data_IF_367722382233
#
_entry.id   IF_367722382233
#
_cell.length_a   1.000
_cell.length_b   1.000
_cell.length_c   1.000
_cell.angle_alpha   90.00
_cell.angle_beta   90.00
_cell.angle_gamma   90.00
#
_symmetry.space_group_name_H-M   'P 1'
#
loop_
_entity.id
_entity.type
_entity.pdbx_description
1 polymer ?
#
# COMPACT_ATOMS: atom_id res chain seq x y z
N UNK A 1 13.24 11.27 11.30
CA UNK A 1 13.27 11.38 10.03
C UNK A 1 11.26 10.78 9.64
N UNK A 2 11.00 11.66 8.72
CA UNK A 2 9.71 12.10 8.13
C UNK A 2 9.23 10.43 7.81
N UNK A 3 8.11 10.01 7.62
CA UNK A 3 7.62 8.82 7.04
C UNK A 3 8.53 8.79 5.64
N UNK A 4 8.53 9.66 4.85
CA UNK A 4 8.52 10.22 3.30
C UNK A 4 10.10 9.36 3.70
N UNK A 5 10.91 10.01 4.21
CA UNK A 5 11.91 9.68 4.29
C UNK A 5 12.87 8.51 4.61
N UNK A 6 11.66 7.65 5.85
CA UNK A 6 11.96 5.98 6.26
C UNK A 6 11.56 5.24 4.72
N UNK A 7 10.40 5.96 4.14
CA UNK A 7 10.08 5.10 2.72
C UNK A 7 11.15 5.02 1.74
N UNK A 8 11.71 6.13 1.58
CA UNK A 8 12.71 6.31 0.39
C UNK A 8 13.81 5.67 0.57
N UNK A 9 14.12 5.55 1.61
CA UNK A 9 15.24 4.72 1.94
C UNK A 9 15.01 3.29 1.57
N UNK A 10 13.80 3.08 2.27
CA UNK A 10 13.01 1.36 2.27
C UNK A 10 13.61 1.30 0.93
N UNK A 11 12.64 1.94 0.04
CA UNK A 11 12.68 1.39 -1.44
C UNK A 11 13.81 1.43 -2.29
N UNK A 12 14.66 2.05 -1.78
CA UNK A 12 16.13 2.23 -2.20
C UNK A 12 16.93 0.71 -2.23
N UNK A 13 16.60 0.26 -1.45
CA UNK A 13 17.30 -1.34 -0.67
C UNK A 13 16.31 -2.29 -0.79
N UNK A 14 15.02 -2.21 -1.39
CA UNK A 14 13.89 -3.45 -1.21
C UNK A 14 13.77 -3.35 -3.08
N UNK A 15 14.24 -4.41 -4.01
CA UNK A 15 13.85 -3.80 -5.40
C UNK A 15 12.55 -4.83 -5.90
N UNK A 16 11.89 -5.52 -4.77
CA UNK A 16 10.93 -6.63 -5.05
C UNK A 16 9.75 -5.56 -4.61
N UNK A 17 9.65 -4.53 -4.11
CA UNK A 17 8.44 -3.63 -4.14
C UNK A 17 7.99 -3.60 -5.48
N UNK A 18 6.78 -3.67 -5.66
CA UNK A 18 6.35 -3.57 -7.26
C UNK A 18 6.17 -1.94 -7.78
N UNK A 19 6.17 -1.54 -8.71
CA UNK A 19 6.82 -0.15 -9.38
C UNK A 19 5.92 0.84 -9.13
N UNK A 20 4.47 0.66 -8.54
CA UNK A 20 3.37 1.68 -8.39
C UNK A 20 3.57 1.78 -6.97
N UNK A 21 4.22 0.94 -6.09
CA UNK A 21 4.43 1.35 -5.16
C UNK A 21 5.64 1.78 -4.48
N UNK A 22 6.44 2.27 -5.37
CA UNK A 22 7.84 2.65 -4.95
C UNK A 22 7.70 4.58 -4.93
N UNK A 23 8.53 5.05 -4.01
CA UNK A 23 8.93 5.97 -3.69
C UNK A 23 8.68 7.02 -5.38
N UNK A 24 10.07 6.95 -5.66
CA UNK A 24 9.69 7.32 -7.27
C UNK A 24 8.91 8.05 -8.09
N UNK A 25 7.98 6.61 -8.32
CA UNK A 25 6.85 6.39 -8.60
C UNK A 25 5.43 7.23 -8.34
N UNK A 26 5.81 7.63 -6.83
CA UNK A 26 4.58 8.73 -5.97
C UNK A 26 5.22 10.07 -6.27
N UNK A 27 6.38 10.08 -6.65
CA UNK A 27 6.53 11.54 -7.25
C UNK A 27 6.75 12.18 -8.13
N UNK A 28 6.60 10.82 -9.51
CA UNK A 28 6.90 11.46 -10.57
C UNK A 28 4.50 11.90 -10.34
N UNK A 29 3.89 11.03 -9.85
CA UNK A 29 2.36 11.31 -10.25
C UNK A 29 1.44 12.31 -9.52
N UNK A 30 2.44 12.32 -8.42
CA UNK A 30 1.68 13.51 -7.28
C UNK A 30 2.65 14.49 -6.63
N UNK A 31 1.86 15.29 -6.65
CA UNK A 31 2.69 16.42 -5.97
C UNK A 31 2.87 16.23 -4.38
N UNK A 32 4.09 16.53 -4.05
CA UNK A 32 4.76 16.44 -2.73
C UNK A 32 3.63 16.83 -1.29
N UNK A 33 2.46 17.37 -1.72
CA UNK A 33 1.37 17.53 -0.67
C UNK A 33 0.75 16.74 -0.43
N UNK A 34 0.28 16.06 -1.86
CA UNK A 34 -0.71 15.43 -2.44
C UNK A 34 -0.67 14.21 -1.97
N UNK A 35 0.73 13.35 -1.28
CA UNK A 35 0.85 12.28 -1.14
C UNK A 35 1.48 11.80 0.01
N UNK A 36 1.52 10.78 0.67
CA UNK A 36 1.88 10.52 2.16
C UNK A 36 1.82 8.83 2.15
N UNK A 37 2.74 8.45 3.36
CA UNK A 37 2.86 7.34 3.48
C UNK A 37 2.63 7.10 5.31
N UNK A 38 1.68 5.98 5.35
CA UNK A 38 1.57 5.27 6.53
C UNK A 38 2.65 4.01 7.00
N UNK A 39 3.52 4.07 7.75
CA UNK A 39 4.84 3.24 7.98
C UNK A 39 4.52 2.53 9.41
N UNK A 40 4.80 1.04 9.41
CA UNK A 40 5.02 -0.02 10.40
C UNK A 40 6.53 0.04 10.84
N UNK A 41 7.21 0.49 11.85
CA UNK A 41 8.66 -0.08 11.97
C UNK A 41 8.48 -1.31 13.11
N UNK A 42 9.65 -1.93 13.43
CA UNK A 42 10.06 -2.54 14.34
C UNK A 42 11.69 -2.63 14.45
N UNK A 43 11.78 -1.45 15.43
CA UNK A 43 13.59 -1.61 15.94
C UNK A 43 13.64 -0.36 14.19
N UNK A 44 14.78 -0.95 13.77
CA UNK A 44 15.18 -0.15 11.83
C UNK A 44 14.77 -0.71 10.79
N UNK A 45 13.64 -1.61 10.89
CA UNK A 45 12.95 -2.29 9.91
C UNK A 45 11.75 -2.44 9.74
N UNK A 46 11.43 -1.94 8.33
CA UNK A 46 10.04 -1.21 8.50
C UNK A 46 8.92 -2.63 7.88
N UNK A 47 8.31 -2.97 9.00
CA UNK A 47 7.25 -4.43 8.55
C UNK A 47 5.97 -4.19 8.07
N UNK A 48 5.64 -2.59 7.65
CA UNK A 48 4.57 -2.71 6.93
C UNK A 48 4.26 -1.38 6.00
N UNK A 49 3.50 -0.72 4.95
CA UNK A 49 3.61 0.38 4.62
C UNK A 49 2.15 0.71 4.00
N UNK A 50 1.66 2.21 3.43
CA UNK A 50 0.63 2.18 2.48
C UNK A 50 0.55 3.86 2.44
N UNK A 51 1.19 3.71 1.27
CA UNK A 51 1.19 5.04 0.16
C UNK A 51 -0.57 5.26 0.18
N UNK A 52 -0.65 6.82 0.45
CA UNK A 52 -2.08 7.67 0.45
C UNK A 52 -1.77 8.37 -0.10
N UNK A 53 -3.00 8.76 -1.70
CA UNK A 53 -2.90 9.88 -2.21
C UNK A 53 -4.23 11.19 -1.80
N UNK A 54 -3.98 12.29 -1.46
CA UNK A 54 -5.03 13.19 -0.85
C UNK A 54 -5.35 14.33 -1.77
N UNK A 55 -6.51 14.17 -2.62
CA UNK A 55 -7.83 14.99 -3.42
C UNK A 55 -8.59 15.91 -2.92
N UNK A 56 -8.89 17.18 -2.90
CA UNK A 56 -9.55 17.99 -2.64
C UNK A 56 -10.43 17.80 -3.68
N UNK A 57 -11.79 17.86 -3.45
CA UNK A 57 -12.97 17.46 -4.69
C UNK A 57 -14.05 19.03 -3.43
N UNK A 58 -13.86 20.02 -4.19
CA UNK A 58 -14.75 21.34 -3.48
C UNK A 58 -14.24 21.30 -2.27
N UNK A 59 -14.87 21.15 -1.15
CA UNK A 59 -14.93 21.41 0.51
C UNK A 59 -14.51 20.29 0.94
N UNK A 60 -14.32 18.69 0.38
CA UNK A 60 -14.58 17.33 0.53
C UNK A 60 -13.26 16.81 0.32
N UNK A 61 -12.54 16.49 1.69
CA UNK A 61 -10.99 15.35 1.81
C UNK A 61 -10.91 14.13 1.60
N UNK A 62 -9.97 14.06 0.50
CA UNK A 62 -10.19 12.48 0.03
C UNK A 62 -9.21 11.83 -0.04
N UNK A 63 -8.99 10.63 0.47
CA UNK A 63 -8.03 9.45 -0.03
C UNK A 63 -8.69 9.16 -1.16
N UNK A 64 -7.75 9.20 -1.98
CA UNK A 64 -8.01 8.07 -3.35
C UNK A 64 -6.85 7.63 -4.31
N UNK A 65 -6.59 7.14 -5.47
CA UNK A 65 -5.36 6.70 -6.02
C UNK A 65 -5.09 7.96 -6.89
N UNK A 66 -3.94 8.40 -7.13
CA UNK A 66 -3.20 8.75 -8.23
C UNK A 66 -3.84 8.34 -9.67
N UNK A 67 -3.37 9.85 -10.54
CA UNK A 67 -3.29 8.93 -12.24
C UNK A 67 -2.20 8.44 -12.21
N UNK A 68 -2.80 6.99 -13.38
CA UNK A 68 -1.68 6.36 -13.79
C UNK A 68 -1.58 4.94 -12.52
N UNK A 69 -2.21 5.08 -11.61
CA UNK A 69 -1.93 3.83 -10.51
C UNK A 69 -2.82 2.94 -10.44
N UNK A 70 -2.35 1.69 -10.85
CA UNK A 70 -3.69 0.87 -11.01
C UNK A 70 -4.06 -0.11 -9.42
N UNK A 71 -3.00 0.37 -8.84
CA UNK A 71 -3.05 -0.63 -7.23
C UNK A 71 -2.19 0.76 -6.45
N UNK A 72 -2.35 0.40 -5.40
CA UNK A 72 -1.71 0.88 -3.75
C UNK A 72 -1.53 -0.12 -2.91
N UNK A 73 -0.80 0.08 -1.78
CA UNK A 73 -0.72 -0.36 -0.80
C UNK A 73 -2.02 -0.89 0.21
N UNK A 74 -2.30 -1.88 1.30
CA UNK A 74 -1.01 -1.79 2.14
C UNK A 74 0.31 -2.44 1.21
N UNK A 75 1.70 -2.63 1.42
CA UNK A 75 2.63 -3.52 1.01
C UNK A 75 3.11 -4.34 2.60
N UNK A 76 3.54 -5.37 2.97
CA UNK A 76 3.43 -5.72 3.71
C UNK A 76 5.47 -6.77 4.29
N UNK A 77 6.04 -6.64 4.73
CA UNK A 77 7.23 -7.25 4.78
C UNK A 77 7.49 -7.92 5.91
N UNK A 78 7.51 -9.65 5.40
CA UNK A 78 7.13 -10.38 6.00
C UNK A 78 8.56 -10.99 7.20
N UNK A 79 8.90 -11.10 8.59
CA UNK A 79 10.01 -11.52 8.57
C UNK A 79 10.13 -13.18 8.39
N UNK A 80 11.57 -13.24 8.34
CA UNK A 80 12.13 -14.57 7.97
C UNK A 80 11.39 -15.60 8.78
N UNK A 81 11.27 -16.87 7.42
CA UNK A 81 10.44 -17.83 8.54
C UNK A 81 9.44 -17.87 9.05
N UNK A 82 8.53 -16.99 8.52
CA UNK A 82 7.50 -16.98 9.13
C UNK A 82 6.26 -17.69 8.77
N UNK A 83 5.14 -18.56 9.63
CA UNK A 83 4.24 -19.65 9.48
C UNK A 83 2.82 -19.35 9.16
N UNK A 84 2.64 -19.64 7.79
CA UNK A 84 0.76 -19.12 7.42
C UNK A 84 -0.20 -18.59 8.62
N UNK A 85 0.13 -19.27 10.02
CA UNK A 85 -1.03 -19.13 10.77
C UNK A 85 -0.13 -17.74 11.37
N UNK A 86 1.26 -17.65 11.58
CA UNK A 86 1.68 -16.08 11.78
C UNK A 86 1.39 -15.20 11.31
N UNK A 87 1.38 -15.38 9.75
CA UNK A 87 1.19 -14.26 9.07
C UNK A 87 -0.15 -13.51 8.89
N UNK A 88 -1.29 -14.22 9.18
CA UNK A 88 -2.55 -13.23 9.30
C UNK A 88 -2.80 -12.34 10.39
N UNK A 89 -2.05 -13.38 12.03
CA UNK A 89 -1.84 -12.07 12.81
C UNK A 89 -1.07 -10.96 12.80
N UNK A 90 -0.11 -11.20 11.86
CA UNK A 90 0.74 -10.03 11.82
C UNK A 90 0.24 -9.23 10.97
N UNK A 91 -0.17 -8.85 9.66
CA UNK A 91 -0.92 -8.85 8.65
C UNK A 91 -2.11 -7.74 9.48
N UNK A 92 -3.03 -8.43 10.76
CA UNK A 92 -3.66 -7.77 11.58
C UNK A 92 -3.37 -6.54 11.74
N UNK A 93 -2.18 -6.94 12.98
CA UNK A 93 -1.74 -6.04 14.08
C UNK A 93 -0.67 -5.13 12.62
N UNK A 94 0.06 -4.96 11.68
CA UNK A 94 0.56 -4.07 11.06
C UNK A 94 -0.79 -3.12 10.36
N UNK A 95 -1.88 -3.75 9.73
CA UNK A 95 -2.83 -2.86 8.97
C UNK A 95 -3.33 -2.53 9.74
N UNK A 96 -3.60 -2.63 11.35
CA UNK A 96 -4.39 -1.63 12.38
C UNK A 96 -3.82 -0.74 12.76
N UNK A 97 -2.23 -0.71 12.78
CA UNK A 97 -1.25 0.52 12.51
C UNK A 97 -1.27 1.33 11.56
N UNK A 98 -1.48 0.65 10.35
CA UNK A 98 -1.31 2.02 9.13
C UNK A 98 -2.61 2.45 9.40
N UNK A 99 -3.81 1.92 9.71
CA UNK A 99 -5.52 2.68 9.51
C UNK A 99 -4.88 3.66 10.30
N UNK A 100 -4.53 3.31 11.59
CA UNK A 100 -4.16 4.84 12.12
C UNK A 100 -3.87 5.82 12.04
N UNK A 101 -2.58 5.71 11.26
CA UNK A 101 -1.98 6.52 10.90
C UNK A 101 -2.80 7.56 9.94
N UNK A 102 -3.60 7.24 9.39
CA UNK A 102 -4.45 7.91 8.48
C UNK A 102 -4.74 9.22 8.89
N UNK A 103 -5.30 9.94 7.84
CA UNK A 103 -5.78 11.10 8.08
C UNK A 103 -6.96 11.20 8.09
N UNK A 104 -7.91 12.04 9.05
CA UNK A 104 -9.05 12.08 9.06
C UNK A 104 -9.72 12.42 7.18
N UNK A 105 -10.59 11.26 6.39
CA UNK A 105 -11.02 12.00 5.34
C UNK A 105 -12.40 11.87 5.32
N UNK A 106 -13.36 12.30 4.78
CA UNK A 106 -14.66 12.28 3.84
C UNK A 106 -15.12 10.80 3.30
N UNK A 107 -13.66 10.41 2.15
CA UNK A 107 -14.20 9.43 1.64
C UNK A 107 -12.71 8.62 1.46
N UNK A 108 -12.52 7.50 1.89
CA UNK A 108 -11.46 6.80 1.26
C UNK A 108 -11.57 5.86 0.08
N UNK A 109 -10.77 5.59 -0.66
CA UNK A 109 -11.01 4.67 -1.64
C UNK A 109 -9.34 4.21 -2.13
N UNK A 110 -9.13 2.98 -2.29
CA UNK A 110 -7.55 2.51 -2.87
C UNK A 110 -8.28 1.28 -3.16
N UNK A 111 -7.44 0.54 -4.22
CA UNK A 111 -7.05 -0.49 -4.86
C UNK A 111 -5.99 -1.57 -4.49
N UNK A 112 -6.15 -2.13 -3.81
CA UNK A 112 -5.17 -3.09 -3.26
C UNK A 112 -4.08 -3.78 -4.50
N UNK A 113 -2.99 -4.36 -4.40
CA UNK A 113 -2.39 -5.41 -5.34
C UNK A 113 -2.88 -6.67 -5.27
N UNK A 114 -3.13 -7.58 -6.67
CA UNK A 114 -4.00 -8.93 -6.53
C UNK A 114 -3.45 -10.12 -5.33
N UNK A 115 -2.42 -9.78 -4.98
CA UNK A 115 -1.80 -10.39 -3.75
C UNK A 115 -2.37 -10.18 -2.59
N UNK A 116 -2.90 -8.95 -2.48
CA UNK A 116 -3.33 -9.27 -1.19
C UNK A 116 -5.09 -9.39 -0.83
N UNK A 117 -4.95 -10.43 -0.39
CA UNK A 117 -5.97 -11.46 0.30
C UNK A 117 -6.91 -11.02 1.45
N UNK A 118 -6.10 -10.76 2.63
CA UNK A 118 -6.45 -10.45 3.55
C UNK A 118 -7.01 -8.48 4.21
N UNK A 119 -8.52 -8.23 3.59
CA UNK A 119 -9.10 -7.16 3.72
C UNK A 119 -9.85 -6.83 5.33
N UNK A 120 -9.83 -8.38 6.14
CA UNK A 120 -10.33 -7.79 7.34
C UNK A 120 -10.08 -7.43 8.24
N UNK A 121 -8.73 -6.73 8.42
CA UNK A 121 -8.34 -5.51 9.49
C UNK A 121 -9.32 -4.26 8.99
N UNK A 122 -9.44 -4.25 7.63
CA UNK A 122 -10.25 -3.04 7.07
C UNK A 122 -11.29 -3.35 7.63
N UNK A 123 -11.81 -4.17 7.47
CA UNK A 123 -13.62 -4.49 7.41
C UNK A 123 -13.88 -3.98 9.28
N UNK A 124 -13.05 -4.77 9.89
CA UNK A 124 -13.54 -4.40 11.43
C UNK A 124 -13.06 -3.19 11.74
N UNK A 125 -12.27 -2.21 10.81
CA UNK A 125 -12.06 -0.57 10.80
C UNK A 125 -13.69 0.47 10.01
N UNK A 126 -14.39 -0.66 9.78
CA UNK A 126 -15.61 -0.06 9.62
C UNK A 126 -15.67 -0.09 7.91
N UNK A 127 -14.03 0.00 6.86
CA UNK A 127 -13.96 -0.02 5.69
C UNK A 127 -14.96 -0.86 5.05
N UNK A 128 -15.26 -0.94 3.46
CA UNK A 128 -16.39 -1.35 2.47
C UNK A 128 -15.39 -2.13 1.46
N UNK A 129 -15.57 -3.04 1.10
CA UNK A 129 -14.52 -3.57 -0.29
C UNK A 129 -15.83 -4.05 -1.05
N UNK A 130 -15.01 -3.93 -2.64
CA UNK A 130 -15.61 -4.51 -3.82
C UNK A 130 -14.46 -5.12 -4.72
N UNK A 131 -14.64 -6.31 -5.20
CA UNK A 131 -13.46 -7.28 -5.87
C UNK A 131 -13.48 -6.60 -7.41
N UNK A 132 -12.31 -6.36 -7.87
CA UNK A 132 -11.94 -6.26 -9.31
C UNK A 132 -11.19 -7.49 -9.71
N UNK A 133 -10.95 -7.65 -10.93
CA UNK A 133 -10.58 -9.03 -11.70
C UNK A 133 -9.38 -8.14 -12.66
N UNK A 134 -8.07 -8.81 -12.55
CA UNK A 134 -6.90 -8.16 -13.68
C UNK A 134 -6.07 -9.31 -13.78
N UNK A 135 -5.80 -9.75 -15.22
CA UNK A 135 -4.94 -11.24 -15.42
C UNK A 135 -3.52 -10.40 -14.74
N UNK A 136 -2.95 -11.79 -14.31
CA UNK A 136 -1.39 -11.77 -13.55
C UNK A 136 -0.73 -12.91 -15.01
N UNK A 137 0.11 -12.31 -15.62
CA UNK A 137 0.79 -13.04 -16.93
C UNK A 137 1.97 -13.52 -16.12
N UNK A 138 2.48 -15.08 -15.97
CA UNK A 138 3.45 -15.17 -15.10
C UNK A 138 4.70 -15.21 -16.42
N UNK A 139 4.66 -15.93 -17.05
CA UNK A 139 5.57 -15.95 -18.40
C UNK A 139 5.26 -15.15 -19.12
N UNK A 140 6.28 -14.28 -19.15
CA UNK A 140 6.25 -13.12 -20.77
C UNK A 140 7.42 -13.58 -21.10
N UNK A 141 8.06 -14.62 -21.39
CA UNK A 141 9.46 -15.37 -21.75
C UNK A 141 9.02 -15.36 -23.68
N UNK A 142 7.81 -15.77 -23.91
CA UNK A 142 7.68 -16.02 -25.26
C UNK A 142 6.01 -15.33 -26.10
N UNK A 143 5.96 -14.14 -26.26
CA UNK A 143 4.94 -13.28 -26.63
C UNK A 143 3.77 -14.56 -27.61
N UNK A 144 4.33 -15.62 -28.72
CA UNK A 144 3.30 -16.40 -29.32
C UNK A 144 3.08 -17.85 -28.57
N UNK A 145 3.46 -17.63 -26.94
CA UNK A 145 2.56 -18.22 -25.98
C UNK A 145 0.99 -17.40 -25.30
N UNK A 146 1.04 -16.29 -25.00
CA UNK A 146 0.24 -15.38 -24.55
C UNK A 146 -1.04 -15.52 -25.44
#
# INVERSE_FOLDING_TARGET
MNNKEIFKSWCETHPEIPLFLQYDWLEIVAKPEQWDVAIVESGNEVQAFMPYFKKRKLQFEIITVPPLTPYMGPWFHYPEGQKEATRLSFEKKVTEQLIKQLPKTDKFIQYFHPEITNWLPFHWKGFEQSTRYTYVIEDLSDSEKL
#
